data_IF_661409607696
#
_entry.id   IF_661409607696
#
_cell.length_a   1.000
_cell.length_b   1.000
_cell.length_c   1.000
_cell.angle_alpha   90.00
_cell.angle_beta   90.00
_cell.angle_gamma   90.00
#
_symmetry.space_group_name_H-M   'P 1'
#
loop_
_entity.id
_entity.type
_entity.pdbx_description
1 polymer ?
#
# COMPACT_ATOMS: atom_id res chain seq x y z
N UNK A 1 -54.24 7.04 -2.97
CA UNK A 1 -52.70 6.71 -3.05
C UNK A 1 -52.34 6.20 -4.47
N UNK A 2 -51.26 7.30 -4.85
CA UNK A 2 -50.60 7.11 -6.19
C UNK A 2 -49.93 8.10 -5.88
N UNK A 3 -48.32 7.90 -5.66
CA UNK A 3 -47.26 8.28 -5.76
C UNK A 3 -46.37 8.44 -6.16
N UNK A 4 -45.96 9.94 -7.15
CA UNK A 4 -45.65 9.89 -8.15
C UNK A 4 -44.22 10.71 -8.14
N UNK A 5 -43.36 10.28 -8.13
CA UNK A 5 -41.62 10.55 -7.48
C UNK A 5 -41.27 11.19 -9.61
N UNK A 6 -41.52 12.99 -8.79
CA UNK A 6 -40.10 13.21 -9.95
C UNK A 6 -39.35 14.05 -9.07
N UNK A 7 -38.42 13.93 -10.15
CA UNK A 7 -36.76 14.50 -9.69
C UNK A 7 -36.50 15.89 -9.58
N UNK A 8 -36.08 16.16 -8.69
CA UNK A 8 -35.46 17.79 -8.41
C UNK A 8 -34.09 18.13 -8.94
N UNK A 9 -33.94 17.68 -10.28
CA UNK A 9 -32.27 17.95 -11.25
C UNK A 9 -31.88 19.66 -10.56
N UNK A 10 -31.11 20.15 -9.59
CA UNK A 10 -30.70 21.49 -9.60
C UNK A 10 -29.71 21.76 -10.74
N UNK A 11 -30.49 22.70 -11.47
CA UNK A 11 -29.58 23.28 -12.62
C UNK A 11 -28.29 24.57 -12.76
N UNK A 12 -27.56 24.43 -12.74
CA UNK A 12 -26.27 25.06 -12.44
C UNK A 12 -27.34 26.71 -13.27
N UNK A 13 -27.00 28.09 -12.77
CA UNK A 13 -27.29 29.11 -14.16
C UNK A 13 -26.14 29.30 -14.90
N UNK A 14 -26.49 29.18 -15.99
CA UNK A 14 -25.17 29.79 -16.95
C UNK A 14 -25.51 31.67 -17.00
N UNK A 15 -23.89 31.93 -17.08
CA UNK A 15 -24.04 33.39 -17.20
C UNK A 15 -24.71 33.83 -18.62
N UNK A 16 -25.33 35.13 -18.27
CA UNK A 16 -26.17 35.51 -19.36
C UNK A 16 -25.28 36.60 -20.23
N UNK A 17 -24.54 36.52 -21.25
CA UNK A 17 -24.38 37.29 -22.45
C UNK A 17 -25.34 37.97 -22.48
N UNK A 18 -24.79 39.53 -22.56
CA UNK A 18 -25.49 40.78 -23.52
C UNK A 18 -24.95 41.18 -24.26
N UNK A 19 -24.81 41.51 -25.55
CA UNK A 19 -24.22 41.74 -26.21
C UNK A 19 -24.51 43.08 -26.85
N UNK A 20 -23.39 44.12 -27.70
CA UNK A 20 -23.71 45.28 -27.94
C UNK A 20 -22.77 46.04 -28.15
N UNK A 21 -21.81 46.24 -29.36
CA UNK A 21 -21.48 47.70 -29.43
C UNK A 21 -20.12 47.83 -29.64
N UNK A 22 -19.17 47.80 -30.28
CA UNK A 22 -18.54 48.91 -31.15
C UNK A 22 -17.34 50.08 -30.25
N UNK A 23 -15.79 49.24 -29.99
CA UNK A 23 -14.82 50.79 -30.20
C UNK A 23 -13.26 49.59 -30.41
N UNK A 24 -12.39 50.34 -30.98
CA UNK A 24 -11.39 49.10 -30.65
C UNK A 24 -10.35 49.72 -29.18
N UNK A 25 -10.51 48.67 -28.29
CA UNK A 25 -9.74 48.57 -27.25
C UNK A 25 -8.66 47.97 -27.62
N UNK A 26 -7.50 49.12 -27.27
CA UNK A 26 -6.07 48.56 -27.18
C UNK A 26 -5.66 47.39 -26.43
N UNK A 27 -5.21 45.83 -26.80
CA UNK A 27 -4.19 45.36 -25.96
C UNK A 27 -3.05 45.88 -25.10
N UNK A 28 -3.65 45.87 -23.63
CA UNK A 28 -2.54 46.25 -22.83
C UNK A 28 -1.59 44.91 -22.61
N UNK A 29 -0.69 45.12 -23.26
CA UNK A 29 0.47 44.60 -22.70
C UNK A 29 0.97 44.69 -21.50
N UNK A 30 1.04 43.96 -20.76
CA UNK A 30 1.31 43.93 -18.96
C UNK A 30 2.82 43.54 -18.95
N UNK A 31 3.37 44.62 -19.47
CA UNK A 31 5.25 44.77 -19.03
C UNK A 31 5.58 44.58 -17.43
N UNK A 32 6.55 43.57 -17.41
CA UNK A 32 7.01 43.00 -16.27
C UNK A 32 8.11 44.34 -15.77
N UNK A 33 8.15 45.04 -14.66
CA UNK A 33 9.38 46.19 -14.52
C UNK A 33 10.77 44.55 -13.92
N UNK A 34 11.67 45.47 -14.42
CA UNK A 34 12.77 44.85 -13.76
C UNK A 34 13.15 45.01 -12.32
N UNK A 35 14.60 44.33 -11.60
CA UNK A 35 13.86 44.90 -10.28
C UNK A 35 15.60 45.89 -10.28
N UNK A 36 15.29 47.04 -9.67
CA UNK A 36 16.19 48.27 -9.44
C UNK A 36 17.13 48.06 -8.37
N UNK A 37 17.81 47.56 -9.12
CA UNK A 37 19.36 47.12 -7.97
C UNK A 37 19.81 48.48 -7.87
N UNK A 38 19.90 49.08 -6.65
CA UNK A 38 20.98 50.02 -6.03
C UNK A 38 20.67 51.11 -5.45
N UNK A 39 20.53 51.19 -4.22
CA UNK A 39 20.55 52.32 -3.08
C UNK A 39 20.53 51.73 -1.39
N UNK A 40 21.66 52.02 -1.27
CA UNK A 40 21.64 51.66 0.52
C UNK A 40 21.20 53.20 1.17
N UNK A 41 20.05 53.03 2.04
CA UNK A 41 20.78 54.22 2.98
C UNK A 41 21.64 54.10 3.97
N UNK A 42 22.19 55.00 4.10
CA UNK A 42 23.04 55.24 4.88
C UNK A 42 22.20 55.46 6.42
N UNK A 43 22.68 54.50 7.03
CA UNK A 43 21.87 54.95 8.84
C UNK A 43 23.10 55.73 10.02
N UNK A 44 22.49 56.76 9.94
CA UNK A 44 22.43 57.32 11.40
C UNK A 44 22.82 56.79 11.94
N UNK A 45 23.91 56.76 13.37
CA UNK A 45 23.65 55.66 14.77
C UNK A 45 22.88 56.51 15.49
N UNK A 46 21.17 55.87 15.78
CA UNK A 46 20.63 56.27 16.82
C UNK A 46 21.01 55.43 18.10
N UNK A 47 21.91 56.30 19.09
CA UNK A 47 21.84 55.63 20.62
C UNK A 47 20.99 54.92 20.83
N UNK A 48 21.37 53.85 21.30
CA UNK A 48 20.14 53.10 21.82
C UNK A 48 19.30 53.20 23.01
N UNK A 49 18.16 53.69 23.12
CA UNK A 49 16.90 53.77 23.90
C UNK A 49 16.77 52.50 24.23
N UNK A 50 17.06 52.33 25.53
CA UNK A 50 16.98 51.27 26.61
C UNK A 50 15.25 51.27 26.93
N UNK A 51 14.40 50.67 25.83
CA UNK A 51 12.83 50.40 26.58
C UNK A 51 13.08 49.39 27.41
N UNK A 52 12.77 49.46 28.78
CA UNK A 52 12.56 48.98 30.12
C UNK A 52 11.47 48.47 29.53
N UNK A 53 11.48 46.75 29.37
CA UNK A 53 10.73 46.12 29.54
C UNK A 53 9.28 46.31 30.49
N UNK A 54 8.27 46.52 30.58
CA UNK A 54 7.40 46.42 31.29
C UNK A 54 6.88 45.08 31.53
N UNK A 55 6.39 44.49 32.62
CA UNK A 55 5.84 43.38 32.76
C UNK A 55 4.88 43.00 32.25
N UNK A 56 4.40 42.17 31.62
CA UNK A 56 3.24 42.05 31.12
C UNK A 56 2.24 41.08 31.61
N UNK A 57 1.05 41.98 32.27
CA UNK A 57 0.29 41.24 33.48
C UNK A 57 -0.40 40.10 33.30
N UNK A 58 -0.08 39.02 31.81
CA UNK A 58 -0.24 37.99 32.26
C UNK A 58 0.88 37.24 32.53
N UNK A 59 1.26 36.35 33.55
CA UNK A 59 2.11 35.71 34.15
C UNK A 59 3.03 34.61 32.98
N UNK A 60 3.82 34.46 33.56
CA UNK A 60 4.48 33.12 32.09
C UNK A 60 3.41 32.04 31.73
N UNK A 61 3.27 32.58 30.18
CA UNK A 61 2.89 31.56 29.34
C UNK A 61 3.75 30.41 29.00
N UNK A 62 3.87 29.74 30.34
CA UNK A 62 4.84 28.56 29.65
C UNK A 62 4.32 28.15 28.71
N UNK A 63 5.24 27.62 27.81
CA UNK A 63 5.03 27.33 26.49
C UNK A 63 4.20 25.60 26.51
N UNK A 64 3.48 25.82 25.88
CA UNK A 64 2.96 23.64 25.73
C UNK A 64 3.54 23.07 24.96
N UNK A 65 4.44 22.13 26.04
CA UNK A 65 4.97 20.97 25.44
C UNK A 65 4.37 20.80 23.86
N UNK A 66 5.32 20.81 23.30
CA UNK A 66 5.57 20.21 21.48
C UNK A 66 4.68 18.95 21.67
N UNK A 67 3.78 18.58 20.82
CA UNK A 67 3.42 17.28 20.94
C UNK A 67 4.80 16.49 20.16
N UNK A 68 5.05 15.62 20.72
CA UNK A 68 6.25 14.71 20.37
C UNK A 68 5.48 13.87 18.98
N UNK A 69 6.15 14.16 17.94
CA UNK A 69 5.73 13.76 16.30
C UNK A 69 5.70 11.79 16.33
N UNK A 70 4.79 11.26 16.25
CA UNK A 70 4.15 10.00 16.23
C UNK A 70 5.12 9.37 15.02
N UNK A 71 6.00 8.32 15.16
CA UNK A 71 6.67 7.66 14.49
C UNK A 71 5.40 6.87 13.11
N UNK A 72 5.60 7.31 11.88
CA UNK A 72 4.72 6.83 11.60
C UNK A 72 4.79 4.91 11.24
N UNK A 73 4.57 4.22 11.64
CA UNK A 73 5.06 2.43 11.60
C UNK A 73 3.99 1.95 10.26
N UNK A 74 3.70 1.93 9.69
CA UNK A 74 2.64 1.68 8.37
C UNK A 74 4.33 1.72 7.04
N UNK A 75 4.73 2.27 7.30
CA UNK A 75 5.91 1.76 6.17
C UNK A 75 6.35 0.98 6.51
N UNK A 76 7.44 0.40 7.84
CA UNK A 76 7.57 -0.47 8.35
C UNK A 76 7.10 -1.95 7.98
N UNK A 77 5.31 -1.95 8.42
CA UNK A 77 4.65 -2.83 8.21
C UNK A 77 4.56 -3.19 6.16
N UNK A 78 4.53 -2.14 5.87
CA UNK A 78 5.29 -2.66 4.44
C UNK A 78 6.27 -3.84 3.96
N UNK A 79 7.20 -3.10 4.49
CA UNK A 79 8.42 -3.77 4.22
C UNK A 79 8.80 -4.74 4.66
N UNK A 80 8.27 -5.03 5.87
CA UNK A 80 8.06 -6.30 6.23
C UNK A 80 7.37 -7.34 6.05
N UNK A 81 6.10 -6.88 5.05
CA UNK A 81 5.38 -7.58 4.52
C UNK A 81 6.10 -7.82 2.59
N UNK A 82 6.67 -6.96 2.30
CA UNK A 82 7.24 -7.41 0.94
C UNK A 82 8.55 -8.45 1.30
N UNK A 83 9.12 -8.32 2.90
CA UNK A 83 10.31 -9.42 3.14
C UNK A 83 9.35 -10.93 3.34
N UNK A 84 8.56 -11.04 3.75
CA UNK A 84 7.67 -11.95 4.23
C UNK A 84 7.07 -12.68 2.52
N UNK A 85 6.77 -11.66 1.51
CA UNK A 85 6.33 -12.15 0.36
C UNK A 85 7.77 -12.76 -0.51
N UNK A 86 8.87 -12.60 -0.31
CA UNK A 86 9.65 -12.48 -0.90
C UNK A 86 10.22 -13.98 0.08
N UNK A 87 10.41 -14.56 0.87
CA UNK A 87 10.11 -15.75 2.00
C UNK A 87 9.26 -16.67 1.14
N UNK A 88 7.94 -16.35 0.70
CA UNK A 88 6.80 -17.12 0.10
C UNK A 88 7.14 -17.38 -0.90
N UNK A 89 7.50 -16.48 -1.96
CA UNK A 89 7.96 -16.37 -3.24
C UNK A 89 9.31 -17.68 -3.42
N UNK A 90 10.63 -17.70 -2.56
CA UNK A 90 11.40 -18.10 -2.36
C UNK A 90 10.99 -19.97 -2.36
N UNK A 91 9.80 -20.31 -1.21
CA UNK A 91 9.53 -21.42 -0.29
C UNK A 91 8.60 -22.05 -1.45
N UNK A 92 7.39 -20.98 -2.41
CA UNK A 92 6.34 -21.96 -3.47
C UNK A 92 7.01 -22.22 -4.83
N UNK A 93 8.66 -21.60 -5.11
CA UNK A 93 9.72 -22.07 -6.29
C UNK A 93 10.27 -23.29 -5.81
N UNK A 94 10.66 -23.75 -5.08
CA UNK A 94 11.28 -24.54 -4.47
C UNK A 94 10.25 -25.43 -4.70
N UNK A 95 9.15 -25.49 -3.67
CA UNK A 95 7.65 -26.16 -3.86
C UNK A 95 7.65 -26.65 -5.50
N UNK A 96 7.22 -26.17 -6.35
CA UNK A 96 7.19 -26.19 -7.76
C UNK A 96 8.25 -27.23 -8.52
N UNK A 97 9.34 -26.35 -8.12
CA UNK A 97 10.28 -26.93 -8.79
C UNK A 97 10.43 -28.89 -7.87
N UNK A 98 10.23 -28.83 -6.92
CA UNK A 98 10.12 -29.87 -6.78
C UNK A 98 8.91 -31.02 -6.89
N UNK A 99 7.84 -30.67 -7.13
CA UNK A 99 6.72 -30.67 -8.10
C UNK A 99 7.00 -31.24 -9.33
N UNK A 100 7.31 -30.48 -10.25
CA UNK A 100 8.45 -31.22 -11.45
C UNK A 100 9.21 -32.18 -11.66
N UNK A 101 10.03 -32.17 -10.12
CA UNK A 101 11.16 -33.52 -10.22
C UNK A 101 10.61 -34.84 -9.30
N UNK A 102 9.80 -34.46 -8.86
CA UNK A 102 8.86 -35.93 -8.05
C UNK A 102 7.63 -36.28 -8.49
N UNK A 103 6.64 -35.65 -8.84
CA UNK A 103 5.41 -35.53 -9.68
C UNK A 103 4.92 -35.89 -11.50
N UNK A 104 5.64 -34.80 -11.90
CA UNK A 104 6.10 -35.19 -13.38
C UNK A 104 7.31 -35.40 -13.53
N UNK A 105 8.12 -36.35 -12.87
CA UNK A 105 8.98 -36.76 -13.14
C UNK A 105 10.12 -35.94 -14.22
N UNK A 106 10.20 -34.56 -14.47
CA UNK A 106 10.82 -33.44 -15.60
C UNK A 106 12.41 -34.33 -14.80
N UNK A 107 13.47 -34.90 -15.36
CA UNK A 107 14.89 -34.54 -15.35
C UNK A 107 15.43 -33.66 -15.62
N UNK A 108 16.61 -32.92 -15.06
CA UNK A 108 17.45 -31.68 -15.48
C UNK A 108 18.24 -31.14 -14.08
N UNK A 109 18.37 -29.96 -14.91
CA UNK A 109 19.18 -29.21 -13.38
C UNK A 109 17.97 -28.48 -12.41
N UNK A 110 17.59 -28.36 -11.05
CA UNK A 110 16.51 -28.17 -10.40
C UNK A 110 16.60 -26.41 -10.95
N UNK A 111 18.30 -25.98 -11.05
CA UNK A 111 18.19 -24.81 -11.04
C UNK A 111 17.18 -23.91 -12.34
N UNK A 112 17.45 -24.51 -13.39
CA UNK A 112 17.22 -24.05 -14.16
C UNK A 112 15.39 -24.21 -14.40
N UNK A 113 15.22 -25.60 -13.56
CA UNK A 113 13.65 -25.81 -14.02
C UNK A 113 12.90 -24.37 -12.99
N UNK A 114 13.80 -24.55 -11.67
CA UNK A 114 13.08 -23.32 -10.96
C UNK A 114 12.96 -21.74 -11.46
N UNK A 115 14.38 -21.48 -12.27
CA UNK A 115 14.23 -20.48 -13.40
C UNK A 115 13.10 -20.48 -14.92
N UNK A 116 12.86 -21.47 -15.19
CA UNK A 116 11.88 -21.59 -15.80
C UNK A 116 10.39 -21.59 -15.44
N UNK A 117 10.01 -21.69 -14.51
CA UNK A 117 9.43 -21.72 -13.44
C UNK A 117 8.95 -20.41 -12.83
N UNK A 118 9.83 -19.37 -12.71
CA UNK A 118 9.71 -18.12 -12.20
C UNK A 118 9.28 -17.39 -13.01
N UNK A 119 9.24 -17.01 -14.47
CA UNK A 119 8.18 -16.06 -14.80
C UNK A 119 7.11 -16.38 -14.91
N UNK A 120 6.34 -17.55 -14.70
CA UNK A 120 5.01 -18.11 -14.87
C UNK A 120 3.79 -17.59 -14.15
N UNK A 121 2.66 -17.72 -14.68
CA UNK A 121 1.95 -16.89 -14.47
C UNK A 121 1.18 -17.91 -12.67
N UNK A 122 1.43 -19.64 -13.12
CA UNK A 122 1.38 -20.02 -12.10
C UNK A 122 2.40 -19.99 -10.93
N UNK A 123 3.19 -19.24 -11.35
CA UNK A 123 4.40 -18.80 -10.13
C UNK A 123 4.12 -17.32 -9.50
N UNK A 124 3.48 -16.40 -10.59
CA UNK A 124 3.43 -14.92 -10.13
C UNK A 124 2.09 -14.61 -9.45
N UNK A 125 1.33 -15.48 -9.92
CA UNK A 125 -0.23 -15.08 -9.56
C UNK A 125 -0.16 -15.08 -7.84
N UNK A 126 0.53 -16.44 -7.72
CA UNK A 126 0.33 -17.20 -5.89
C UNK A 126 1.16 -15.75 -5.10
N UNK A 127 1.96 -15.17 -5.87
CA UNK A 127 3.29 -14.37 -4.96
C UNK A 127 2.13 -12.84 -4.95
N UNK A 128 1.49 -12.47 -6.28
CA UNK A 128 0.86 -11.09 -6.26
C UNK A 128 -0.05 -11.75 -4.97
N UNK A 129 -0.89 -12.33 -5.26
CA UNK A 129 -2.04 -12.57 -4.17
C UNK A 129 -1.86 -12.61 -3.19
N UNK A 130 -0.63 -13.31 -2.15
CA UNK A 130 0.33 -13.46 -1.22
C UNK A 130 0.06 -12.14 -0.82
N UNK A 131 1.28 -11.24 -1.44
CA UNK A 131 1.22 -9.95 -1.08
C UNK A 131 0.08 -8.89 -1.06
N UNK A 132 -1.02 -8.96 -2.19
CA UNK A 132 -1.82 -8.07 -1.63
C UNK A 132 -2.78 -8.64 -0.46
N UNK A 133 -2.85 -10.24 -0.53
CA UNK A 133 -3.79 -10.63 0.78
C UNK A 133 -2.94 -9.89 2.10
N UNK A 134 -1.46 -10.09 2.52
CA UNK A 134 -0.79 -9.73 3.63
C UNK A 134 -0.54 -8.03 3.82
N UNK A 135 -0.51 -7.43 2.33
CA UNK A 135 -0.60 -6.00 2.46
C UNK A 135 -2.23 -5.28 3.05
N UNK A 136 -3.16 -5.99 2.64
CA UNK A 136 -4.75 -5.72 3.02
C UNK A 136 -4.63 -6.28 4.65
N UNK A 137 -4.40 -7.34 4.97
CA UNK A 137 -4.16 -7.56 6.70
C UNK A 137 -3.49 -6.45 7.35
N UNK A 138 -1.84 -6.32 7.02
CA UNK A 138 -1.68 -4.82 7.48
C UNK A 138 -1.96 -3.74 7.46
N UNK A 139 -3.02 -3.69 6.86
CA UNK A 139 -3.32 -1.87 6.17
C UNK A 139 -4.73 -1.90 7.16
N UNK A 140 -5.59 -3.26 7.21
CA UNK A 140 -6.96 -3.58 7.91
C UNK A 140 -6.40 -3.46 9.69
N UNK A 141 -5.84 -4.57 9.66
CA UNK A 141 -5.31 -4.98 11.47
C UNK A 141 -4.92 -3.75 11.66
N UNK A 142 -4.75 -2.24 11.76
CA UNK A 142 -4.01 -1.58 12.50
C UNK A 142 -3.93 -1.42 14.21
N UNK A 143 -4.75 -2.35 15.19
CA UNK A 143 -4.96 -2.50 16.19
C UNK A 143 -5.45 -3.67 16.50
N UNK A 144 -5.36 -5.09 15.64
CA UNK A 144 -5.30 -6.24 16.03
C UNK A 144 -3.95 -6.74 16.49
N UNK A 145 -4.43 -7.85 17.68
CA UNK A 145 -3.26 -8.71 18.13
C UNK A 145 -3.05 -9.45 16.90
N UNK A 146 -1.51 -10.78 16.99
CA UNK A 146 -1.56 -11.37 16.46
C UNK A 146 -2.55 -12.26 16.00
N UNK A 147 -3.45 -12.58 16.78
CA UNK A 147 -4.94 -13.42 16.05
C UNK A 147 -4.87 -12.96 14.92
N UNK A 148 -5.12 -11.93 14.29
CA UNK A 148 -6.05 -11.62 13.04
C UNK A 148 -4.75 -11.93 12.07
N UNK A 149 -3.95 -12.28 12.18
CA UNK A 149 -2.77 -12.75 11.13
C UNK A 149 -3.05 -14.66 10.97
N UNK A 150 -3.35 -15.10 12.46
CA UNK A 150 -3.64 -16.43 12.27
C UNK A 150 -5.26 -16.65 11.41
N UNK A 151 -6.13 -16.08 11.66
CA UNK A 151 -7.62 -15.65 11.06
C UNK A 151 -7.68 -15.41 9.70
N UNK A 152 -6.66 -14.26 9.32
CA UNK A 152 -6.46 -13.79 8.07
C UNK A 152 -5.26 -14.58 6.98
N UNK A 153 -5.01 -15.47 7.53
CA UNK A 153 -3.87 -16.37 6.77
C UNK A 153 -4.75 -17.86 6.92
N UNK A 154 -5.69 -17.82 6.96
CA UNK A 154 -6.80 -18.87 6.02
C UNK A 154 -7.21 -18.04 5.01
N UNK A 155 -7.59 -16.65 5.16
CA UNK A 155 -8.17 -16.11 3.80
C UNK A 155 -6.81 -15.90 2.72
N UNK A 156 -5.20 -15.50 3.38
CA UNK A 156 -4.21 -15.95 2.02
C UNK A 156 -4.53 -17.01 2.24
N UNK A 157 -4.12 -17.84 2.75
CA UNK A 157 -4.17 -19.49 1.65
C UNK A 157 -4.93 -19.94 1.30
N UNK A 158 -6.36 -19.54 1.04
CA UNK A 158 -7.68 -19.41 0.05
C UNK A 158 -7.01 -18.65 -1.39
N UNK A 159 -6.99 -17.49 -1.05
CA UNK A 159 -6.17 -16.46 -2.20
C UNK A 159 -5.02 -17.04 -3.21
N UNK A 160 -4.40 -17.40 -2.74
CA UNK A 160 -2.70 -18.25 -2.84
C UNK A 160 -3.64 -19.47 -3.66
N UNK A 161 -3.93 -20.07 -2.95
CA UNK A 161 -4.46 -21.12 -3.60
C UNK A 161 -5.56 -21.56 -4.87
N UNK A 162 -6.41 -20.06 -4.78
CA UNK A 162 -7.36 -19.67 -6.08
C UNK A 162 -6.27 -18.84 -7.07
N UNK A 163 -5.30 -18.14 -6.91
CA UNK A 163 -4.55 -17.59 -7.49
C UNK A 163 -3.74 -18.60 -8.12
N UNK A 164 -3.25 -19.39 -7.66
CA UNK A 164 -2.09 -21.11 -8.16
C UNK A 164 -2.86 -21.65 -9.47
N UNK A 165 -4.42 -21.69 -9.03
CA UNK A 165 -5.60 -22.43 -9.88
C UNK A 165 -5.28 -21.66 -11.35
N UNK A 166 -5.91 -20.64 -11.07
CA UNK A 166 -5.81 -19.71 -12.08
C UNK A 166 -4.93 -19.30 -13.22
N UNK A 167 -3.68 -19.30 -12.14
CA UNK A 167 -2.67 -18.57 -12.99
C UNK A 167 -1.60 -20.01 -13.62
N UNK A 168 -2.16 -21.18 -13.06
CA UNK A 168 -2.16 -22.48 -13.68
C UNK A 168 -2.97 -23.10 -15.13
N UNK A 169 -3.61 -22.46 -14.63
CA UNK A 169 -5.05 -22.55 -15.87
C UNK A 169 -4.36 -22.03 -17.19
N UNK A 170 -4.01 -20.20 -17.42
CA UNK A 170 -3.40 -19.85 -18.03
C UNK A 170 -2.18 -20.52 -19.19
N UNK A 171 -2.16 -21.54 -18.84
CA UNK A 171 -1.11 -22.15 -19.56
C UNK A 171 -1.52 -22.76 -20.30
N UNK A 172 -2.85 -23.96 -19.96
CA UNK A 172 -3.75 -24.70 -20.44
C UNK A 172 -4.73 -24.21 -21.47
N UNK A 173 -5.13 -23.38 -21.11
CA UNK A 173 -6.66 -22.94 -21.59
C UNK A 173 -7.14 -21.18 -21.58
N UNK A 174 -7.72 -20.74 -22.27
CA UNK A 174 -7.76 -19.70 -22.45
C UNK A 174 -9.01 -19.20 -21.06
N UNK A 175 -9.00 -17.82 -20.73
CA UNK A 175 -9.63 -17.46 -20.18
C UNK A 175 -10.79 -16.74 -20.42
N UNK A 176 -11.31 -17.07 -21.24
CA UNK A 176 -12.16 -16.47 -22.42
C UNK A 176 -13.28 -17.78 -22.09
N UNK A 177 -14.93 -17.13 -22.22
CA UNK A 177 -15.80 -17.91 -22.03
C UNK A 177 -16.16 -17.94 -23.70
N UNK A 178 -17.11 -19.71 -23.99
CA UNK A 178 -17.29 -20.88 -22.83
C UNK A 178 -15.74 -21.46 -22.77
N UNK A 179 -15.79 -21.73 -21.42
CA UNK A 179 -14.49 -23.08 -20.86
C UNK A 179 -14.89 -24.32 -21.54
N UNK A 180 -13.80 -25.08 -22.16
CA UNK A 180 -14.10 -26.42 -22.56
C UNK A 180 -14.10 -27.24 -21.07
N UNK A 181 -15.22 -27.74 -20.58
CA UNK A 181 -15.54 -28.94 -19.75
C UNK A 181 -14.43 -30.09 -19.61
N UNK A 182 -13.95 -30.55 -20.70
CA UNK A 182 -12.72 -31.95 -20.49
C UNK A 182 -12.00 -31.39 -19.79
N UNK A 183 -11.43 -30.29 -20.74
CA UNK A 183 -10.12 -29.81 -20.33
C UNK A 183 -10.11 -29.06 -19.18
N UNK A 184 -11.01 -28.49 -18.29
CA UNK A 184 -11.47 -27.88 -17.29
C UNK A 184 -10.96 -29.24 -16.41
N UNK A 185 -11.80 -30.33 -16.61
CA UNK A 185 -11.94 -31.68 -15.23
C UNK A 185 -10.43 -32.00 -15.29
N UNK A 186 -9.77 -32.34 -16.15
CA UNK A 186 -8.26 -32.75 -16.80
C UNK A 186 -7.36 -32.11 -16.04
N UNK A 187 -7.31 -30.62 -16.31
CA UNK A 187 -6.54 -29.54 -15.55
C UNK A 187 -6.70 -29.77 -13.71
N UNK A 188 -8.10 -30.11 -13.52
CA UNK A 188 -8.87 -29.84 -11.80
C UNK A 188 -7.94 -31.19 -11.22
N UNK A 189 -8.22 -32.21 -11.97
CA UNK A 189 -7.79 -33.68 -11.81
C UNK A 189 -6.11 -34.00 -11.22
N UNK A 190 -5.86 -33.09 -12.55
CA UNK A 190 -4.34 -33.30 -12.91
C UNK A 190 -3.70 -33.17 -10.88
N UNK A 191 -2.68 -34.08 -10.49
CA UNK A 191 -1.71 -34.09 -9.00
C UNK A 191 -0.64 -33.20 -9.06
N UNK A 192 0.23 -32.56 -10.56
CA UNK A 192 0.47 -31.81 -10.40
C UNK A 192 0.18 -30.38 -10.21
N UNK A 193 -0.96 -30.40 -10.78
CA UNK A 193 -1.76 -29.31 -10.10
C UNK A 193 -2.59 -29.23 -8.98
N UNK A 194 -2.90 -29.73 -8.37
CA UNK A 194 -3.64 -29.85 -6.89
C UNK A 194 -1.85 -29.88 -6.07
N UNK A 195 -1.00 -30.52 -5.99
CA UNK A 195 -0.23 -30.80 -5.41
C UNK A 195 0.91 -28.72 -5.24
N UNK A 196 0.46 -28.35 -6.63
CA UNK A 196 0.71 -26.58 -6.47
C UNK A 196 0.15 -25.73 -5.99
N UNK A 197 -1.44 -25.82 -6.21
CA UNK A 197 -2.09 -25.31 -5.24
C UNK A 197 -2.44 -25.31 -4.23
N UNK A 198 -2.42 -26.80 -3.62
CA UNK A 198 -2.20 -26.76 -1.82
C UNK A 198 -1.32 -26.33 -1.36
N UNK A 199 0.14 -26.98 -2.26
CA UNK A 199 1.79 -25.74 -1.77
C UNK A 199 1.47 -24.52 -1.66
N UNK A 200 0.75 -23.87 -2.43
CA UNK A 200 0.32 -22.11 -2.46
C UNK A 200 -0.55 -22.33 -1.11
N UNK A 201 -1.42 -23.04 -1.25
CA UNK A 201 -2.15 -22.71 0.37
C UNK A 201 -1.73 -22.74 1.25
N UNK A 202 -1.17 -24.02 1.69
CA UNK A 202 -0.35 -24.39 3.05
C UNK A 202 1.15 -23.48 3.11
N UNK A 203 1.52 -22.89 2.02
CA UNK A 203 2.74 -22.40 2.46
C UNK A 203 2.71 -20.55 2.38
N UNK A 204 1.18 -20.62 2.02
CA UNK A 204 0.63 -18.78 1.92
C UNK A 204 -0.08 -19.12 3.44
N UNK A 205 -0.96 -19.89 4.01
CA UNK A 205 -0.91 -19.81 5.83
C UNK A 205 -0.14 -19.58 6.26
N UNK A 206 1.38 -20.55 6.60
CA UNK A 206 2.27 -20.59 7.54
C UNK A 206 3.01 -19.30 7.08
N UNK A 207 3.55 -18.76 5.90
CA UNK A 207 4.10 -17.62 5.98
C UNK A 207 3.35 -16.59 6.18
N UNK A 208 2.27 -16.33 6.23
CA UNK A 208 1.25 -15.12 6.48
C UNK A 208 1.50 -14.81 8.27
N UNK A 209 1.33 -16.49 8.85
CA UNK A 209 1.11 -16.51 10.31
C UNK A 209 2.47 -16.37 10.79
N UNK A 210 3.66 -16.68 10.30
CA UNK A 210 4.90 -16.39 10.98
C UNK A 210 5.59 -15.40 10.12
N UNK A 211 4.97 -14.13 9.31
CA UNK A 211 5.29 -13.20 8.80
C UNK A 211 4.54 -11.89 9.64
N UNK A 212 3.24 -12.32 9.92
CA UNK A 212 2.00 -11.56 11.23
C UNK A 212 2.92 -11.49 12.17
N UNK A 213 3.53 -12.65 13.26
CA UNK A 213 4.10 -12.88 14.18
C UNK A 213 5.26 -11.38 14.12
N UNK A 214 6.51 -11.96 13.11
CA UNK A 214 7.41 -10.69 13.13
C UNK A 214 6.84 -9.13 13.22
N UNK A 215 5.72 -8.79 12.10
CA UNK A 215 4.88 -7.25 12.52
C UNK A 215 4.41 -7.04 13.17
N UNK A 216 3.81 -8.12 13.95
CA UNK A 216 3.52 -7.63 15.27
C UNK A 216 4.40 -7.67 16.30
N UNK A 217 5.45 -8.23 16.61
CA UNK A 217 6.32 -7.93 17.49
C UNK A 217 7.23 -7.01 16.73
N UNK A 218 7.86 -6.38 15.98
CA UNK A 218 8.22 -5.18 16.02
C UNK A 218 7.37 -3.73 15.92
N UNK A 219 6.01 -3.81 15.80
CA UNK A 219 5.28 -2.75 16.02
C UNK A 219 5.30 -2.75 17.97
N UNK A 220 5.01 -3.56 18.52
CA UNK A 220 4.94 -3.38 20.22
C UNK A 220 6.52 -2.49 20.95
N UNK A 221 7.73 -3.00 20.00
CA UNK A 221 8.69 -2.29 20.12
C UNK A 221 8.82 -0.86 19.71
N UNK A 222 8.52 -0.41 18.77
CA UNK A 222 8.14 0.81 18.33
C UNK A 222 7.34 1.12 19.28
N UNK A 223 5.85 1.11 19.62
CA UNK A 223 5.21 1.64 20.65
C UNK A 223 5.96 1.70 22.12
N UNK A 224 6.27 0.54 22.35
CA UNK A 224 7.07 1.31 24.09
C UNK A 224 8.60 2.23 23.81
N UNK A 225 8.79 2.33 22.95
CA UNK A 225 9.98 3.16 22.51
C UNK A 225 8.87 4.89 22.69
N UNK A 226 8.01 4.63 22.23
CA UNK A 226 7.39 5.85 21.76
C UNK A 226 6.96 5.86 23.40
N UNK A 227 6.35 5.24 24.03
CA UNK A 227 6.28 5.80 25.32
C UNK A 227 6.89 5.74 26.36
N UNK A 228 8.46 5.55 26.24
CA UNK A 228 9.54 5.82 26.78
C UNK A 228 9.50 7.38 26.91
N UNK A 229 9.74 7.33 25.03
CA UNK A 229 9.98 9.40 25.06
C UNK A 229 8.83 10.30 25.69
N UNK A 230 7.70 9.66 25.00
CA UNK A 230 6.43 10.36 25.96
C UNK A 230 7.05 10.61 27.23
N UNK A 231 7.49 9.68 28.22
CA UNK A 231 7.74 9.72 29.80
C UNK A 231 8.91 10.36 30.25
N UNK A 232 9.89 10.28 29.43
CA UNK A 232 11.43 11.18 29.27
C UNK A 232 10.78 12.68 28.98
N UNK A 233 10.04 13.35 28.19
CA UNK A 233 9.58 14.28 28.16
C UNK A 233 8.62 15.07 28.92
N UNK A 234 8.16 14.75 29.88
CA UNK A 234 7.37 14.60 30.79
C UNK A 234 7.81 14.86 32.68
N UNK A 235 9.29 14.56 32.13
CA UNK A 235 10.09 14.55 33.50
C UNK A 235 10.70 15.71 33.46
#
# INVERSE_FOLDING_TARGET
>A
MTWSSDAETTRIPSATETSGGTGPQPTREYVWPEPVTGRQPTVEPVAPAVAASAPSALGPVEAEPEPVRRSGNRLAGLALALLTTAVFAVLYLVALTAIRLLVDRVGGDPVALALDAAPTALFLAPVAAFLVGLALIVLVVNRAGWWAYVLGGFLVALLTAAAALVGGWSAVGPLALPIDRSLALDYVRDPAVLAAVLAAGVLGREASVWGGAAIAGRARGVKRRNAEREAAAQS
#
